data_IF_800546624687
#
_entry.id   IF_800546624687
#
_cell.length_a   1.000
_cell.length_b   1.000
_cell.length_c   1.000
_cell.angle_alpha   90.00
_cell.angle_beta   90.00
_cell.angle_gamma   90.00
#
_symmetry.space_group_name_H-M   'P 1'
#
loop_
_entity.id
_entity.type
_entity.pdbx_description
1 polymer ?
#
# COMPACT_ATOMS: atom_id res chain seq x y z
N UNK A 1 -49.48 -19.14 -5.54
CA UNK A 1 -47.92 -19.73 -5.02
C UNK A 1 -47.32 -18.44 -4.73
N UNK A 2 -46.78 -18.09 -3.14
CA UNK A 2 -46.02 -16.91 -2.89
C UNK A 2 -44.77 -17.02 -3.56
N UNK A 3 -44.24 -15.94 -3.95
CA UNK A 3 -42.88 -16.02 -4.49
C UNK A 3 -42.04 -15.74 -3.57
N UNK A 4 -41.67 -16.40 -2.60
CA UNK A 4 -40.40 -15.90 -1.57
C UNK A 4 -39.02 -15.57 -1.95
N UNK A 5 -38.36 -14.38 -2.44
CA UNK A 5 -37.16 -14.08 -2.68
C UNK A 5 -36.00 -14.49 -1.46
N UNK A 6 -35.41 -15.58 -1.61
CA UNK A 6 -34.70 -15.74 -0.69
C UNK A 6 -34.02 -14.26 -0.31
N UNK A 7 -33.51 -13.88 1.24
CA UNK A 7 -32.64 -13.30 1.60
C UNK A 7 -30.98 -13.25 1.09
N UNK A 8 -30.43 -12.32 0.23
CA UNK A 8 -28.62 -12.31 -0.12
C UNK A 8 -28.28 -12.14 0.81
N UNK A 9 -28.57 -12.12 2.09
CA UNK A 9 -27.28 -12.71 3.43
C UNK A 9 -27.27 -14.35 3.66
N UNK A 10 -28.21 -15.04 3.38
CA UNK A 10 -28.53 -16.31 3.05
C UNK A 10 -27.26 -17.06 2.22
N UNK A 11 -26.56 -18.18 3.03
CA UNK A 11 -25.29 -19.06 2.41
C UNK A 11 -26.28 -19.85 1.65
N UNK A 12 -25.83 -19.63 -0.08
CA UNK A 12 -26.64 -20.60 -0.33
C UNK A 12 -25.43 -22.17 -0.37
N UNK A 13 -25.97 -22.99 0.08
CA UNK A 13 -25.36 -24.43 -0.05
C UNK A 13 -24.56 -24.51 1.26
N UNK A 14 -23.72 -25.70 1.52
CA UNK A 14 -22.92 -26.53 2.59
C UNK A 14 -21.94 -25.28 2.75
N UNK A 15 -22.01 -25.01 3.75
CA UNK A 15 -20.89 -23.94 4.58
C UNK A 15 -19.43 -24.78 4.84
N UNK A 16 -18.59 -24.77 4.16
CA UNK A 16 -16.88 -25.03 4.58
C UNK A 16 -16.57 -24.14 5.53
N UNK A 17 -16.46 -24.42 6.63
CA UNK A 17 -16.05 -23.67 7.73
C UNK A 17 -14.28 -23.40 7.37
N UNK A 18 -13.44 -22.41 7.12
CA UNK A 18 -12.08 -22.32 7.23
C UNK A 18 -11.69 -22.05 8.28
N UNK A 19 -10.40 -22.10 8.91
CA UNK A 19 -9.74 -21.97 9.74
C UNK A 19 -9.23 -20.27 9.49
N UNK A 20 -9.23 -19.17 10.27
CA UNK A 20 -8.83 -18.06 10.14
C UNK A 20 -7.26 -17.99 9.68
N UNK A 21 -6.68 -17.26 8.53
CA UNK A 21 -5.48 -17.58 8.54
C UNK A 21 -4.76 -16.45 8.12
N UNK A 22 -5.75 -15.59 7.99
CA UNK A 22 -5.38 -14.02 8.32
C UNK A 22 -3.78 -14.14 9.17
N UNK A 23 -2.92 -13.20 9.29
CA UNK A 23 -1.75 -13.17 10.40
C UNK A 23 -2.86 -11.70 10.36
N UNK A 24 -2.53 -11.29 12.15
CA UNK A 24 -2.86 -10.34 12.41
C UNK A 24 -2.69 -8.61 11.86
N UNK A 25 -3.29 -7.77 11.27
CA UNK A 25 -2.92 -6.78 11.60
C UNK A 25 -1.43 -6.07 11.33
N UNK A 26 -0.75 -6.70 12.55
CA UNK A 26 0.61 -6.10 13.00
C UNK A 26 1.38 -7.14 12.41
N UNK A 27 1.36 -8.10 12.01
CA UNK A 27 2.24 -9.04 10.92
C UNK A 27 2.21 -8.52 9.65
N UNK A 28 1.09 -8.30 9.04
CA UNK A 28 0.98 -7.58 7.76
C UNK A 28 1.74 -6.60 7.66
N UNK A 29 2.08 -5.24 8.43
CA UNK A 29 2.78 -4.37 8.40
C UNK A 29 4.36 -4.86 8.32
N UNK A 30 5.05 -5.14 7.11
CA UNK A 30 6.48 -4.86 6.95
C UNK A 30 7.69 -3.76 7.50
N UNK A 31 7.66 -4.25 8.68
CA UNK A 31 9.15 -3.10 9.47
C UNK A 31 10.27 -2.72 8.42
N UNK A 32 10.16 -1.91 7.69
CA UNK A 32 10.92 -1.54 6.93
C UNK A 32 12.47 -0.69 7.99
N UNK A 33 13.46 -1.19 8.16
CA UNK A 33 14.10 -0.28 8.76
C UNK A 33 14.97 0.41 7.58
N UNK A 34 15.07 2.30 8.46
CA UNK A 34 15.39 3.32 7.84
C UNK A 34 16.70 3.67 8.34
N UNK A 35 17.46 4.81 7.54
CA UNK A 35 18.18 5.34 8.04
C UNK A 35 18.02 6.82 7.82
N UNK A 36 17.90 8.11 8.31
CA UNK A 36 18.10 9.23 8.03
C UNK A 36 19.14 9.55 7.85
N UNK A 37 19.54 10.61 6.26
CA UNK A 37 20.02 10.94 5.95
C UNK A 37 19.76 12.67 5.49
N UNK A 38 20.33 13.52 5.65
CA UNK A 38 20.66 14.76 5.17
C UNK A 38 21.27 15.11 4.14
N UNK A 39 21.06 15.70 3.13
CA UNK A 39 21.24 15.90 1.39
C UNK A 39 20.48 16.76 1.12
N UNK A 40 21.37 17.84 0.20
CA UNK A 40 20.72 18.97 -0.46
C UNK A 40 20.34 18.20 -2.16
N UNK A 41 18.84 19.18 -1.88
CA UNK A 41 18.12 18.75 -3.63
C UNK A 41 18.24 19.89 -4.43
N UNK A 42 18.35 20.29 -5.77
CA UNK A 42 17.85 21.23 -6.20
C UNK A 42 16.55 21.64 -5.92
N UNK A 43 16.00 22.89 -6.42
CA UNK A 43 15.04 23.43 -5.95
C UNK A 43 13.88 23.04 -6.89
N UNK A 44 14.55 22.85 -8.14
CA UNK A 44 13.37 22.31 -9.10
C UNK A 44 12.86 21.00 -8.83
N UNK A 45 13.93 20.08 -8.44
CA UNK A 45 13.93 18.80 -8.20
C UNK A 45 12.69 18.48 -7.16
N UNK A 46 12.61 19.60 -5.89
CA UNK A 46 11.80 19.47 -4.80
C UNK A 46 10.77 20.27 -5.35
N UNK A 47 10.49 21.06 -6.48
CA UNK A 47 9.23 21.62 -6.89
C UNK A 47 8.82 20.54 -7.57
N UNK A 48 8.96 19.91 -7.95
CA UNK A 48 8.39 18.76 -9.15
C UNK A 48 7.81 17.88 -7.76
N UNK A 49 8.44 17.29 -7.32
CA UNK A 49 8.17 16.38 -6.65
C UNK A 49 6.64 16.90 -5.00
N UNK A 50 6.67 18.49 -5.28
CA UNK A 50 5.65 18.52 -4.52
C UNK A 50 4.35 18.49 -5.35
N UNK A 51 4.33 18.42 -6.37
CA UNK A 51 3.46 19.02 -7.99
C UNK A 51 2.87 17.26 -7.49
N UNK A 52 3.78 16.40 -7.87
CA UNK A 52 3.29 15.18 -8.56
C UNK A 52 2.34 14.82 -7.22
N UNK A 53 3.11 14.92 -5.73
CA UNK A 53 2.67 14.75 -4.17
C UNK A 53 0.84 15.05 -4.31
N UNK A 54 1.13 16.05 -4.39
CA UNK A 54 -0.49 16.81 -4.56
C UNK A 54 -1.49 16.15 -5.41
N UNK A 55 -0.81 15.72 -6.84
CA UNK A 55 -1.79 15.01 -7.71
C UNK A 55 -1.82 13.58 -7.58
N UNK A 56 -1.13 12.72 -6.24
CA UNK A 56 -1.56 11.52 -6.34
C UNK A 56 -1.94 11.17 -4.43
N UNK A 57 -2.15 12.62 -4.10
CA UNK A 57 -2.45 12.77 -2.30
C UNK A 57 -1.20 11.58 -1.53
N UNK A 58 -0.61 12.01 -2.04
CA UNK A 58 0.83 11.36 -1.52
C UNK A 58 1.78 12.15 -1.19
N UNK A 59 2.79 11.68 -0.34
CA UNK A 59 4.26 12.33 0.45
C UNK A 59 5.02 12.54 -0.03
N UNK A 60 5.68 14.43 -0.74
CA UNK A 60 7.04 14.27 -1.30
C UNK A 60 8.20 13.31 -0.99
N UNK A 61 8.01 13.16 0.15
CA UNK A 61 9.32 12.64 0.76
C UNK A 61 8.98 11.02 0.63
N UNK A 62 8.05 10.48 0.58
CA UNK A 62 7.40 9.31 0.76
C UNK A 62 8.37 8.84 -1.06
N UNK A 63 7.87 9.67 -2.16
CA UNK A 63 7.92 9.76 -3.71
C UNK A 63 9.96 9.76 -3.84
N UNK A 64 10.28 10.34 -3.16
CA UNK A 64 11.86 10.53 -3.33
C UNK A 64 12.25 9.34 -2.86
N UNK A 65 11.83 8.92 -1.95
CA UNK A 65 12.30 7.67 -0.63
C UNK A 65 11.90 6.79 -2.10
N UNK A 66 10.76 6.40 -2.44
CA UNK A 66 10.27 5.01 -3.45
C UNK A 66 11.34 5.10 -4.90
N UNK A 67 11.46 6.34 -5.45
CA UNK A 67 12.71 6.67 -6.24
C UNK A 67 14.24 5.77 -6.12
N UNK A 68 14.35 6.17 -4.94
CA UNK A 68 15.85 5.77 -4.49
C UNK A 68 15.66 4.43 -3.90
N UNK A 69 14.92 3.77 -3.24
CA UNK A 69 15.03 2.52 -3.40
C UNK A 69 14.84 1.67 -4.46
N UNK A 70 13.99 1.98 -5.43
CA UNK A 70 13.22 1.31 -7.08
C UNK A 70 15.12 1.62 -7.99
N UNK A 71 15.78 2.33 -7.77
CA UNK A 71 16.81 2.83 -8.56
C UNK A 71 17.89 1.67 -8.02
N UNK A 72 18.13 1.97 -6.62
CA UNK A 72 18.95 1.13 -5.98
C UNK A 72 18.60 -0.64 -6.96
N UNK A 73 17.69 -0.67 -6.31
CA UNK A 73 17.69 -2.00 -6.25
C UNK A 73 17.43 -2.69 -8.32
N UNK A 74 17.51 -1.84 -9.15
CA UNK A 74 17.64 -2.24 -10.33
C UNK A 74 19.17 -2.50 -10.66
N UNK A 75 19.83 -1.71 -9.87
CA UNK A 75 21.76 -1.66 -10.13
C UNK A 75 22.20 -2.94 -9.13
N UNK A 76 21.17 -3.29 -8.61
CA UNK A 76 22.06 -4.87 -7.43
C UNK A 76 21.29 -6.01 -8.15
N UNK A 77 20.74 -5.85 -9.44
CA UNK A 77 20.18 -6.95 -10.10
C UNK A 77 21.38 -7.28 -10.97
#
# INVERSE_FOLDING_TARGET
>A
MKNITPDPAEPIGDLTIVKDFLPSPEQLVPRKTTVRVTMEFTQESIEFFKREAKNHNASYQAMIRNLVDTYAKQQQQ
#
